data_IF_870304133970
#
_entry.id   IF_870304133970
#
_cell.length_a   1.000
_cell.length_b   1.000
_cell.length_c   1.000
_cell.angle_alpha   90.00
_cell.angle_beta   90.00
_cell.angle_gamma   90.00
#
_symmetry.space_group_name_H-M   'P 1'
#
loop_
_entity.id
_entity.type
_entity.pdbx_description
1 polymer ?
#
# COMPACT_ATOMS: atom_id res chain seq x y z
N UNK A 1 20.57 3.71 -13.28
CA UNK A 1 19.56 3.55 -14.87
C UNK A 1 19.63 2.11 -15.11
N UNK A 2 18.84 1.28 -14.59
CA UNK A 2 18.69 0.09 -15.12
C UNK A 2 17.96 -0.08 -16.53
N UNK A 3 17.43 -0.78 -17.73
CA UNK A 3 17.22 -0.59 -18.58
C UNK A 3 15.38 -0.68 -18.47
N UNK A 4 14.65 -0.54 -19.05
CA UNK A 4 13.31 -1.20 -19.14
C UNK A 4 13.36 -2.47 -19.40
N UNK A 5 12.69 -3.36 -18.68
CA UNK A 5 12.89 -4.95 -18.31
C UNK A 5 11.34 -5.37 -19.46
N UNK A 6 11.64 -6.17 -20.11
CA UNK A 6 9.89 -7.12 -20.47
C UNK A 6 9.88 -7.57 -19.57
N UNK A 7 8.43 -7.57 -18.91
CA UNK A 7 8.08 -8.50 -17.59
C UNK A 7 6.97 -9.08 -18.13
N UNK A 8 6.64 -10.56 -17.72
CA UNK A 8 5.31 -11.47 -17.87
C UNK A 8 3.91 -10.54 -17.50
N UNK A 9 4.05 -10.05 -16.23
CA UNK A 9 2.83 -10.00 -15.72
C UNK A 9 2.95 -7.96 -17.17
N UNK A 10 1.41 -8.07 -17.96
CA UNK A 10 0.62 -7.22 -18.40
C UNK A 10 0.04 -6.34 -18.23
N UNK A 11 -1.39 -7.20 -17.11
CA UNK A 11 -2.21 -6.29 -16.74
C UNK A 11 -1.87 -6.18 -15.13
N UNK A 12 -1.95 -5.13 -14.81
CA UNK A 12 -2.34 -4.69 -13.39
C UNK A 12 -3.19 -3.96 -12.65
N UNK A 13 -3.43 -4.25 -12.07
CA UNK A 13 -4.56 -3.73 -11.14
C UNK A 13 -4.06 -2.73 -10.55
N UNK A 14 -4.36 -1.27 -10.00
CA UNK A 14 -4.27 0.02 -9.25
C UNK A 14 -4.92 0.12 -7.85
N UNK A 15 -4.83 -0.43 -6.96
CA UNK A 15 -5.79 0.08 -6.16
C UNK A 15 -5.22 1.11 -5.27
N UNK A 16 -5.90 2.57 -4.93
CA UNK A 16 -5.62 3.12 -4.40
C UNK A 16 -6.42 4.54 -4.16
N UNK A 17 -5.89 5.57 -3.66
CA UNK A 17 -7.06 6.54 -2.83
C UNK A 17 -7.26 7.58 -3.90
N UNK A 18 -8.48 8.10 -3.99
CA UNK A 18 -8.96 9.28 -5.28
C UNK A 18 -7.61 10.11 -5.63
N UNK A 19 -7.16 10.74 -4.72
CA UNK A 19 -5.73 11.42 -5.03
C UNK A 19 -5.00 10.87 -5.71
N UNK A 20 -4.28 9.26 -4.86
CA UNK A 20 -3.37 8.69 -6.06
C UNK A 20 -3.40 8.72 -6.67
N UNK A 21 -4.74 8.14 -7.19
CA UNK A 21 -5.57 7.52 -8.54
C UNK A 21 -5.10 8.86 -9.54
N UNK A 22 -5.90 10.21 -8.58
CA UNK A 22 -6.05 11.78 -10.06
C UNK A 22 -4.63 12.05 -10.41
N UNK A 23 -3.68 11.50 -9.10
CA UNK A 23 -2.12 11.85 -9.57
C UNK A 23 -1.38 11.19 -10.97
N UNK A 24 -2.35 9.81 -10.99
CA UNK A 24 -1.41 9.24 -12.26
C UNK A 24 -0.09 8.85 -12.03
N UNK A 25 0.07 9.41 -10.76
CA UNK A 25 1.86 8.81 -10.58
C UNK A 25 2.27 7.16 -10.59
N UNK A 26 1.41 6.42 -10.68
CA UNK A 26 2.02 4.76 -10.59
C UNK A 26 1.94 4.59 -11.87
N UNK A 27 0.83 5.65 -12.62
CA UNK A 27 1.22 4.96 -14.29
C UNK A 27 2.00 5.60 -14.97
N UNK A 28 2.20 6.90 -14.17
CA UNK A 28 3.58 7.39 -15.65
C UNK A 28 4.72 6.44 -15.31
N UNK A 29 5.41 6.27 -14.04
CA UNK A 29 6.00 5.36 -13.49
C UNK A 29 6.22 3.95 -14.12
N UNK A 30 5.33 3.49 -14.03
CA UNK A 30 5.05 1.76 -14.99
C UNK A 30 5.18 2.27 -16.27
N UNK A 31 4.62 3.07 -17.18
CA UNK A 31 4.38 3.00 -18.40
C UNK A 31 6.34 3.69 -18.65
N UNK A 32 7.16 4.46 -18.21
CA UNK A 32 8.44 4.67 -17.96
C UNK A 32 9.38 3.39 -17.88
N UNK A 33 8.95 2.53 -16.70
CA UNK A 33 10.20 1.78 -16.49
C UNK A 33 9.50 0.35 -16.87
N UNK A 34 8.43 -0.12 -17.26
CA UNK A 34 7.97 -1.88 -17.71
C UNK A 34 7.56 -1.43 -19.25
N UNK A 35 8.42 -2.04 -20.22
CA UNK A 35 7.58 -1.53 -21.48
C UNK A 35 6.15 -2.80 -21.36
N UNK A 36 5.11 -2.04 -21.83
CA UNK A 36 3.38 -3.37 -22.03
C UNK A 36 3.01 -3.73 -20.72
N UNK A 37 3.12 -2.84 -20.05
CA UNK A 37 2.27 -2.89 -18.80
C UNK A 37 1.69 -2.08 -19.06
N UNK A 38 -0.38 -2.80 -18.59
CA UNK A 38 -1.50 -1.88 -18.88
C UNK A 38 -1.64 -1.99 -17.82
N UNK A 39 -2.27 -0.34 -17.23
CA UNK A 39 -2.39 -0.36 -15.74
C UNK A 39 -3.76 0.18 -15.60
N UNK A 40 -4.70 -0.70 -15.14
CA UNK A 40 -6.48 0.22 -14.72
C UNK A 40 -6.13 0.38 -12.57
N UNK A 41 -6.51 1.25 -12.64
CA UNK A 41 -6.91 2.51 -11.72
C UNK A 41 -7.77 2.43 -10.99
N UNK A 42 -8.06 1.68 -9.51
CA UNK A 42 -9.45 1.89 -8.79
C UNK A 42 -9.19 3.17 -7.55
N UNK A 43 -10.21 3.97 -7.53
CA UNK A 43 -9.79 4.74 -6.44
C UNK A 43 -10.92 4.25 -5.43
N UNK A 44 -10.04 3.85 -4.22
CA UNK A 44 -11.02 3.27 -3.15
C UNK A 44 -11.47 4.43 -2.01
N UNK A 45 -12.41 4.62 -2.19
CA UNK A 45 -12.95 5.94 -1.45
C UNK A 45 -13.47 4.84 -0.26
N UNK A 46 -13.21 5.29 1.06
CA UNK A 46 -13.79 5.35 2.09
C UNK A 46 -12.91 4.01 3.18
N UNK A 47 -12.19 3.17 2.13
CA UNK A 47 -11.50 2.10 2.91
C UNK A 47 -10.39 2.70 4.18
N UNK A 48 -9.69 3.80 3.74
CA UNK A 48 -8.88 4.44 4.68
C UNK A 48 -9.49 4.64 6.23
N UNK A 49 -10.63 5.38 5.91
CA UNK A 49 -11.98 5.55 6.75
C UNK A 49 -12.51 4.61 7.81
N UNK A 50 -12.33 3.55 7.14
CA UNK A 50 -13.13 2.47 7.89
C UNK A 50 -11.76 1.80 8.32
N UNK A 51 -10.76 1.49 8.07
CA UNK A 51 -9.88 0.92 8.47
C UNK A 51 -9.89 1.97 9.91
N UNK A 52 -9.21 3.24 9.74
CA UNK A 52 -8.85 4.20 10.89
C UNK A 52 -9.99 4.19 11.81
N UNK A 53 -11.19 3.65 11.63
CA UNK A 53 -12.36 4.06 12.62
C UNK A 53 -12.11 2.25 13.67
N UNK A 54 -11.90 1.63 13.07
CA UNK A 54 -11.58 -0.15 13.28
C UNK A 54 -12.80 -0.64 12.90
N UNK A 55 -13.17 -0.44 12.19
CA UNK A 55 -14.47 -0.95 11.18
C UNK A 55 -13.97 -1.76 9.71
N UNK A 56 -13.78 -2.97 10.41
CA UNK A 56 -12.88 -4.20 9.15
C UNK A 56 -14.28 -4.63 8.48
N UNK A 57 -15.35 -4.79 8.74
CA UNK A 57 -16.02 -5.37 7.95
C UNK A 57 -16.66 -4.47 7.35
N UNK A 58 -17.05 -3.69 7.28
CA UNK A 58 -17.36 -2.11 6.65
C UNK A 58 -15.57 -2.38 5.38
N UNK A 59 -14.71 -1.79 5.97
CA UNK A 59 -13.60 -2.08 5.19
C UNK A 59 -13.48 -3.10 4.00
N UNK A 60 -13.80 -4.63 4.21
CA UNK A 60 -13.76 -5.73 3.68
C UNK A 60 -14.66 -5.78 2.62
N UNK A 61 -16.05 -5.16 3.00
CA UNK A 61 -17.10 -5.12 2.06
C UNK A 61 -17.47 -4.09 0.78
N UNK A 62 -16.16 -2.63 1.35
CA UNK A 62 -15.28 -1.96 0.63
C UNK A 62 -14.66 -2.41 -0.05
N UNK A 63 -13.71 -2.80 -0.06
CA UNK A 63 -12.46 -3.54 -0.80
C UNK A 63 -12.87 -4.40 -1.73
N UNK A 64 -14.06 -5.14 -1.31
CA UNK A 64 -14.91 -6.45 -2.29
C UNK A 64 -15.79 -5.49 -3.51
N UNK A 65 -16.32 -4.42 -2.88
CA UNK A 65 -16.92 -3.48 -3.81
C UNK A 65 -15.88 -2.80 -5.06
N UNK A 66 -15.17 -2.76 -4.09
CA UNK A 66 -13.40 -1.96 -5.32
C UNK A 66 -13.11 -2.95 -6.30
N UNK A 67 -12.76 -3.92 -5.84
CA UNK A 67 -12.43 -5.15 -6.82
C UNK A 67 -13.52 -5.05 -7.74
N UNK A 68 -14.67 -5.30 -7.42
CA UNK A 68 -15.87 -6.12 -8.26
C UNK A 68 -15.56 -5.12 -9.50
N UNK A 69 -15.50 -3.83 -9.31
CA UNK A 69 -15.32 -2.23 -9.80
C UNK A 69 -14.79 -1.86 -10.81
N UNK A 70 -13.27 -2.35 -10.22
CA UNK A 70 -12.02 -2.36 -11.47
C UNK A 70 -12.25 -3.65 -12.39
N UNK A 71 -12.83 -5.11 -11.93
CA UNK A 71 -12.87 -6.55 -11.98
C UNK A 71 -13.65 -6.29 -13.55
N UNK A 72 -14.86 -4.90 -13.72
CA UNK A 72 -15.65 -5.20 -14.39
C UNK A 72 -14.85 -4.09 -15.97
N UNK A 73 -13.55 -3.76 -15.62
CA UNK A 73 -12.81 -2.83 -16.52
C UNK A 73 -11.21 -3.76 -17.14
N UNK A 74 -10.82 -4.35 -16.07
CA UNK A 74 -9.82 -5.40 -16.38
C UNK A 74 -10.32 -6.87 -15.79
N UNK A 75 -10.94 -7.74 -16.15
CA UNK A 75 -11.67 -8.87 -15.47
C UNK A 75 -10.66 -9.96 -15.12
N UNK A 76 -9.38 -10.23 -15.86
CA UNK A 76 -8.41 -10.93 -15.37
C UNK A 76 -6.65 -10.33 -15.25
N UNK A 77 -6.51 -9.45 -14.23
CA UNK A 77 -5.28 -8.94 -14.07
C UNK A 77 -4.42 -9.82 -13.68
N UNK A 78 -3.30 -10.07 -14.24
CA UNK A 78 -2.29 -10.45 -13.62
C UNK A 78 -1.25 -10.18 -12.27
N UNK A 79 -1.42 -8.78 -11.78
CA UNK A 79 -0.87 -8.35 -10.81
C UNK A 79 -2.08 -7.33 -10.15
N UNK A 80 -2.09 -7.22 -8.87
CA UNK A 80 -2.42 -5.97 -8.53
C UNK A 80 -1.61 -5.16 -7.58
N UNK A 81 -1.55 -3.71 -7.20
CA UNK A 81 -0.87 -3.31 -6.02
C UNK A 81 -1.78 -2.17 -5.37
N UNK A 82 -1.24 -2.46 -3.71
CA UNK A 82 -1.90 -1.67 -2.99
C UNK A 82 -0.96 -0.63 -3.13
N UNK A 83 -1.66 0.86 -3.95
CA UNK A 83 -1.49 1.72 -3.84
C UNK A 83 -1.38 2.40 -3.01
N UNK A 84 -1.67 2.53 -1.40
CA UNK A 84 -1.99 3.17 0.01
C UNK A 84 -1.39 2.47 1.07
N UNK A 85 -0.99 3.36 2.20
CA UNK A 85 -0.27 2.39 3.10
C UNK A 85 -1.09 2.15 4.11
N UNK A 86 -2.14 2.27 3.85
CA UNK A 86 -3.71 1.43 4.64
C UNK A 86 -3.53 0.29 4.19
N UNK A 87 -3.87 -0.21 3.24
CA UNK A 87 -4.30 -1.14 2.23
C UNK A 87 -3.58 -2.20 2.71
N UNK A 88 -2.21 -2.49 2.92
CA UNK A 88 -1.71 -3.64 3.74
C UNK A 88 -1.95 -4.10 4.72
N UNK A 89 -2.50 -3.04 5.43
CA UNK A 89 -3.50 -4.04 6.58
C UNK A 89 -5.19 -5.00 6.28
N UNK A 90 -5.57 -4.74 4.84
CA UNK A 90 -6.70 -5.42 4.41
C UNK A 90 -5.99 -6.37 3.40
N UNK A 91 -4.80 -7.14 3.39
CA UNK A 91 -3.92 -7.72 1.95
C UNK A 91 -4.99 -9.00 2.04
N UNK A 92 -5.07 -9.49 3.12
CA UNK A 92 -5.65 -10.91 2.36
C UNK A 92 -7.37 -10.77 2.47
N UNK A 93 -7.85 -9.35 2.84
CA UNK A 93 -9.57 -9.02 1.33
C UNK A 93 -9.25 -9.01 0.36
N UNK A 94 -8.20 -8.20 -0.15
CA UNK A 94 -7.65 -7.63 -1.45
C UNK A 94 -7.53 -9.17 -2.35
N UNK A 95 -6.64 -10.21 -1.68
CA UNK A 95 -6.29 -11.41 -2.22
C UNK A 95 -7.19 -12.26 -2.28
N UNK A 96 -8.73 -12.51 -1.37
CA UNK A 96 -9.69 -13.18 -1.75
C UNK A 96 -10.53 -12.70 -2.36
N UNK A 97 -10.98 -11.27 -2.74
CA UNK A 97 -11.33 -10.84 -3.82
C UNK A 97 -11.04 -10.54 -5.25
N UNK A 98 -10.19 -11.47 -5.48
CA UNK A 98 -8.85 -10.95 -6.57
C UNK A 98 -9.32 -12.77 -6.81
N UNK A 99 -9.01 -13.48 -6.02
CA UNK A 99 -8.74 -14.69 -6.54
C UNK A 99 -6.92 -15.41 -6.21
N UNK A 100 -7.01 -16.48 -6.29
CA UNK A 100 -5.57 -17.21 -5.93
C UNK A 100 -4.72 -16.67 -7.08
N UNK A 101 -5.08 -16.40 -8.13
CA UNK A 101 -4.24 -16.74 -9.41
C UNK A 101 -3.28 -14.73 -9.52
N UNK A 102 -3.81 -14.27 -8.94
CA UNK A 102 -3.69 -13.07 -8.95
C UNK A 102 -2.41 -12.10 -7.60
N UNK A 103 -1.22 -11.84 -8.20
CA UNK A 103 -0.22 -11.63 -7.27
C UNK A 103 -0.66 -10.41 -6.69
N UNK A 104 -0.65 -10.27 -5.67
CA UNK A 104 -0.59 -8.96 -4.39
C UNK A 104 0.38 -8.33 -4.48
N UNK A 105 1.06 -7.56 -4.87
CA UNK A 105 2.03 -6.38 -3.91
C UNK A 105 1.82 -5.56 -3.19
N UNK A 106 2.13 -5.19 -2.11
CA UNK A 106 2.19 -4.49 -0.57
C UNK A 106 3.42 -3.64 -1.33
N UNK A 107 2.76 -2.29 -1.59
CA UNK A 107 3.99 -1.16 -1.21
C UNK A 107 4.91 -1.00 -0.04
N UNK A 108 4.55 -1.44 1.37
CA UNK A 108 5.58 -1.10 1.97
C UNK A 108 6.35 -2.63 2.34
N UNK A 109 5.75 -3.24 2.25
CA UNK A 109 6.96 -4.48 1.98
C UNK A 109 8.24 -4.12 1.57
N UNK A 110 7.65 -3.96 -0.41
CA UNK A 110 9.02 -3.50 -1.29
C UNK A 110 9.44 -2.29 -0.81
N UNK A 111 9.00 -1.46 -0.07
CA UNK A 111 10.02 -0.07 0.43
C UNK A 111 10.22 -0.55 1.60
N UNK A 112 10.04 -1.57 2.71
CA UNK A 112 11.08 -1.86 3.78
C UNK A 112 12.42 -2.58 3.28
N UNK A 113 11.91 -3.45 2.53
CA UNK A 113 12.82 -4.43 1.68
C UNK A 113 14.09 -3.51 1.17
N UNK A 114 13.47 -2.51 0.25
CA UNK A 114 14.38 -1.98 -0.50
C UNK A 114 15.67 -0.33 0.67
N UNK A 115 14.62 0.02 1.50
CA UNK A 115 15.55 0.13 2.78
C UNK A 115 16.23 -0.65 3.56
N UNK A 116 15.84 -1.68 3.90
CA UNK A 116 17.04 -2.57 4.37
C UNK A 116 18.30 -2.84 3.61
N UNK A 117 18.31 -3.10 2.53
CA UNK A 117 18.90 -3.51 1.43
C UNK A 117 20.34 -2.17 1.20
N UNK A 118 19.08 -0.77 1.29
CA UNK A 118 19.64 0.57 1.39
C UNK A 118 20.86 0.61 2.19
N UNK A 119 20.32 0.85 3.67
CA UNK A 119 20.80 0.76 4.64
C UNK A 119 22.54 -0.04 5.12
N UNK A 120 22.17 -1.71 4.41
CA UNK A 120 23.49 -2.47 4.55
C UNK A 120 23.92 -1.96 3.81
N UNK A 121 24.32 -1.25 2.17
CA UNK A 121 25.20 -0.66 1.46
C UNK A 121 25.51 0.53 2.41
N UNK A 122 24.42 1.19 3.07
CA UNK A 122 25.14 2.81 3.64
C UNK A 122 25.09 2.22 5.02
N UNK A 123 26.13 1.56 5.66
CA UNK A 123 26.20 1.71 7.57
C UNK A 123 26.45 2.87 8.07
N UNK A 124 26.78 3.84 7.78
CA UNK A 124 27.17 4.95 7.85
C UNK A 124 25.67 5.83 8.61
N UNK A 125 24.79 5.93 7.70
CA UNK A 125 23.55 5.94 7.84
C UNK A 125 22.83 5.01 9.22
N UNK A 126 22.97 4.41 9.85
CA UNK A 126 22.74 3.70 10.84
C UNK A 126 23.14 4.46 11.88
N UNK A 127 22.56 5.06 12.84
CA UNK A 127 22.63 5.95 14.37
C UNK A 127 23.21 4.83 15.27
N UNK A 128 23.93 4.96 15.91
CA UNK A 128 24.50 4.57 17.22
C UNK A 128 23.42 4.19 18.33
N UNK A 129 22.19 3.70 18.41
CA UNK A 129 21.51 3.41 19.17
C UNK A 129 20.70 4.52 20.17
N UNK A 130 20.16 6.06 19.37
CA UNK A 130 19.47 6.62 19.99
C UNK A 130 18.13 6.08 20.26
N UNK A 131 17.30 6.27 21.62
CA UNK A 131 16.27 5.88 21.58
C UNK A 131 14.94 6.61 20.96
N UNK A 132 14.20 5.47 19.35
CA UNK A 132 13.32 6.88 18.63
C UNK A 132 11.89 7.07 19.57
N UNK A 133 11.97 8.23 19.32
CA UNK A 133 10.91 9.19 19.67
C UNK A 133 9.88 9.52 18.25
N UNK A 134 8.70 9.06 18.89
CA UNK A 134 7.56 8.99 18.29
C UNK A 134 6.26 10.37 18.30
N UNK A 135 6.72 11.05 17.33
CA UNK A 135 6.11 12.92 17.49
C UNK A 135 4.41 12.55 16.68
N UNK A 136 3.57 13.51 17.29
CA UNK A 136 2.14 13.96 16.30
C UNK A 136 2.01 14.77 16.43
N UNK A 137 1.66 15.76 15.66
CA UNK A 137 0.95 17.11 15.90
C UNK A 137 -1.00 16.74 16.26
N UNK A 138 -1.46 15.59 15.89
CA UNK A 138 -2.69 15.53 16.44
C UNK A 138 -2.84 15.00 17.72
N UNK A 139 -3.87 14.07 18.09
CA UNK A 139 -4.01 14.24 19.72
C UNK A 139 -3.00 12.66 19.77
N UNK A 140 -2.36 12.87 20.67
CA UNK A 140 -1.28 12.02 21.30
C UNK A 140 -1.83 10.52 21.45
N UNK A 141 -3.32 10.56 22.16
CA UNK A 141 -4.02 9.33 22.69
C UNK A 141 -4.21 8.79 21.43
N UNK A 142 -5.10 9.57 20.59
CA UNK A 142 -5.74 8.43 19.65
C UNK A 142 -4.52 7.68 18.65
N UNK A 143 -3.52 8.75 18.05
CA UNK A 143 -2.76 8.28 17.64
C UNK A 143 -1.99 6.89 18.04
N UNK A 144 -1.47 6.92 19.44
CA UNK A 144 -1.09 5.60 19.94
C UNK A 144 -1.78 4.65 20.25
N UNK A 145 -3.48 4.73 20.57
CA UNK A 145 -4.10 3.80 20.52
C UNK A 145 -3.98 3.45 18.83
N UNK A 146 -4.04 3.84 18.03
CA UNK A 146 -4.25 3.14 17.19
C UNK A 146 -2.95 3.20 15.85
N UNK A 147 -1.90 3.46 16.19
CA UNK A 147 -0.39 2.69 15.97
C UNK A 147 -0.22 1.74 16.64
N UNK A 148 -0.67 1.63 18.30
CA UNK A 148 -0.97 0.37 18.86
C UNK A 148 -1.36 -1.22 18.18
N UNK A 149 -2.35 -0.73 17.71
CA UNK A 149 -3.05 -1.72 16.89
C UNK A 149 -2.56 -2.13 15.83
N UNK A 150 -2.51 -1.34 14.74
CA UNK A 150 -1.59 -1.32 13.24
C UNK A 150 -0.35 -2.46 13.34
N UNK A 151 0.42 -2.01 14.30
CA UNK A 151 1.50 -2.59 14.73
C UNK A 151 1.84 -3.19 15.27
N UNK A 152 0.05 -3.55 16.29
CA UNK A 152 0.17 -4.88 17.24
C UNK A 152 1.19 -5.22 18.36
N UNK A 153 2.37 -4.08 18.67
CA UNK A 153 2.50 -3.64 20.00
C UNK A 153 2.34 -2.41 20.12
N UNK A 154 3.02 -1.93 21.75
CA UNK A 154 2.79 -0.77 22.23
C UNK A 154 3.74 0.60 21.96
N UNK A 155 3.13 1.24 21.26
CA UNK A 155 3.27 2.49 20.82
C UNK A 155 2.49 3.80 21.27
N UNK A 156 3.77 4.26 22.37
CA UNK A 156 3.70 5.78 22.64
C UNK A 156 3.87 7.18 21.81
N UNK A 157 3.08 7.72 21.21
CA UNK A 157 3.44 9.13 20.50
C UNK A 157 3.12 10.46 21.77
N UNK A 158 3.99 11.62 20.97
CA UNK A 158 4.11 12.84 22.05
C UNK A 158 3.55 13.65 21.27
N UNK A 159 3.56 14.53 21.80
CA UNK A 159 2.47 16.15 21.29
C UNK A 159 3.99 16.72 20.96
N UNK A 160 4.13 16.74 19.60
CA UNK A 160 5.20 17.70 18.72
C UNK A 160 5.43 19.44 19.13
#
# INVERSE_FOLDING_TARGET
NSPPREVAIKHVALFATPATVSSRAFQRELAFRAIGVDVEAQACGGVVDAIEDGDYILAEALVRSHVDALMRKMPAPDAAILGCTHYPLMTQAFQDALGADVTVFSQADLVAESLADYLTRRPEMIGKGAQGMFLTTGDAKKVSARATQFLRRQITFQSA
#
